data_IF_370823923196
#
_entry.id   IF_370823923196
#
_cell.length_a   1.000
_cell.length_b   1.000
_cell.length_c   1.000
_cell.angle_alpha   90.00
_cell.angle_beta   90.00
_cell.angle_gamma   90.00
#
_symmetry.space_group_name_H-M   'P 1'
#
loop_
_entity.id
_entity.type
_entity.pdbx_description
1 polymer ?
#
# COMPACT_ATOMS: atom_id res chain seq x y z
N UNK A 1 -1.89 58.61 -11.06
CA UNK A 1 -1.57 57.07 -9.98
C UNK A 1 -1.13 55.95 -10.36
N UNK A 2 -2.65 55.79 -11.60
CA UNK A 2 -2.10 54.49 -12.14
C UNK A 2 -0.97 53.56 -12.80
N UNK A 3 0.17 54.47 -13.22
CA UNK A 3 1.33 53.71 -13.53
C UNK A 3 2.19 53.28 -12.54
N UNK A 4 1.71 53.76 -11.34
CA UNK A 4 2.64 52.78 -10.27
C UNK A 4 2.14 52.11 -9.81
N UNK A 5 0.76 51.58 -10.03
CA UNK A 5 0.10 50.40 -9.58
C UNK A 5 0.68 49.30 -10.21
N UNK A 6 0.74 49.42 -11.62
CA UNK A 6 0.68 48.80 -12.97
C UNK A 6 2.10 47.71 -12.95
N UNK A 7 3.22 48.89 -12.55
CA UNK A 7 5.03 48.19 -12.45
C UNK A 7 4.58 47.94 -10.92
N UNK A 8 3.93 48.15 -10.11
CA UNK A 8 3.76 47.19 -8.82
C UNK A 8 3.38 45.93 -8.85
N UNK A 9 2.41 45.77 -9.30
CA UNK A 9 1.43 44.23 -10.12
C UNK A 9 2.67 43.71 -11.07
N UNK A 10 3.22 44.34 -11.39
CA UNK A 10 4.39 43.52 -12.45
C UNK A 10 5.48 42.96 -11.89
N UNK A 11 5.70 44.00 -11.21
CA UNK A 11 6.92 43.71 -10.04
C UNK A 11 6.30 42.21 -9.39
N UNK A 12 5.48 42.12 -8.43
CA UNK A 12 4.60 41.54 -8.00
C UNK A 12 4.36 39.68 -8.77
N UNK A 13 4.21 39.67 -9.66
CA UNK A 13 4.03 38.80 -10.62
C UNK A 13 5.13 38.27 -11.22
N UNK A 14 6.34 39.02 -11.22
CA UNK A 14 7.57 38.75 -11.40
C UNK A 14 8.56 38.10 -10.20
N UNK A 15 7.79 38.18 -9.13
CA UNK A 15 8.32 37.53 -8.14
C UNK A 15 7.45 35.73 -7.90
N UNK A 16 6.24 36.02 -8.59
CA UNK A 16 5.95 34.54 -8.63
C UNK A 16 5.97 33.84 -10.06
N UNK A 17 6.21 34.31 -10.86
CA UNK A 17 7.56 33.68 -12.28
C UNK A 17 8.49 33.20 -11.71
N UNK A 18 9.56 33.61 -10.92
CA UNK A 18 10.87 33.22 -10.10
C UNK A 18 10.88 32.26 -9.06
N UNK A 19 9.35 32.44 -8.25
CA UNK A 19 9.56 31.26 -7.53
C UNK A 19 8.85 29.89 -8.10
N UNK A 20 8.36 29.93 -9.15
CA UNK A 20 8.32 28.50 -9.99
C UNK A 20 9.75 27.64 -10.15
N UNK A 21 10.03 26.99 -8.95
CA UNK A 21 10.71 26.27 -9.28
C UNK A 21 9.59 24.90 -9.73
N UNK A 22 9.64 25.18 -10.69
CA UNK A 22 8.17 24.02 -11.86
C UNK A 22 9.47 22.88 -12.31
N UNK A 23 9.37 22.04 -11.40
CA UNK A 23 9.99 20.85 -11.61
C UNK A 23 8.94 20.18 -12.01
N UNK A 24 8.13 20.56 -13.23
CA UNK A 24 6.70 20.38 -13.60
C UNK A 24 7.00 18.52 -14.05
N UNK A 25 6.79 17.44 -13.33
CA UNK A 25 7.54 16.53 -13.49
C UNK A 25 6.94 15.83 -15.06
N UNK A 26 7.68 15.26 -15.67
CA UNK A 26 7.00 14.80 -16.91
C UNK A 26 6.57 13.32 -17.26
N UNK A 27 5.70 13.20 -18.11
CA UNK A 27 5.06 12.40 -18.23
C UNK A 27 5.74 11.05 -18.39
N UNK A 28 7.52 10.99 -18.48
CA UNK A 28 8.02 9.83 -18.48
C UNK A 28 8.40 9.23 -17.11
N UNK A 29 8.70 10.51 -16.24
CA UNK A 29 9.07 10.82 -14.82
C UNK A 29 7.90 9.70 -13.88
N UNK A 30 7.10 9.11 -14.52
CA UNK A 30 6.12 8.81 -13.82
C UNK A 30 6.12 7.17 -14.46
N UNK A 31 6.95 6.81 -15.63
CA UNK A 31 7.09 5.59 -15.81
C UNK A 31 7.03 4.31 -14.83
N UNK A 32 6.37 2.87 -15.05
CA UNK A 32 7.07 1.93 -14.34
C UNK A 32 8.37 1.30 -14.14
N UNK A 33 9.28 2.01 -14.87
CA UNK A 33 10.68 1.42 -15.25
C UNK A 33 11.48 2.57 -13.81
N UNK A 34 11.01 4.13 -14.58
CA UNK A 34 11.65 5.05 -13.93
C UNK A 34 10.97 4.87 -12.47
N UNK A 35 9.78 4.75 -11.99
CA UNK A 35 9.70 4.42 -10.67
C UNK A 35 9.75 2.72 -9.62
N UNK A 36 10.04 2.36 -10.16
CA UNK A 36 10.51 0.85 -9.85
C UNK A 36 12.29 1.15 -9.81
N UNK A 37 13.19 1.88 -10.35
CA UNK A 37 14.06 2.21 -10.06
C UNK A 37 14.17 3.41 -8.61
N UNK A 38 13.50 4.43 -9.20
CA UNK A 38 13.49 4.95 -7.56
C UNK A 38 13.10 4.59 -6.13
N UNK A 39 11.37 3.65 -6.09
CA UNK A 39 11.49 2.70 -5.46
C UNK A 39 11.17 1.58 -5.33
N UNK A 40 12.11 0.87 -5.37
CA UNK A 40 12.64 -0.60 -5.65
C UNK A 40 12.14 -1.28 -4.74
N UNK A 41 11.76 -1.05 -3.57
CA UNK A 41 10.66 -2.39 -2.84
C UNK A 41 9.33 -2.19 -2.74
N UNK A 42 8.80 -2.96 -2.58
CA UNK A 42 7.18 -3.01 -2.37
C UNK A 42 6.52 -2.93 -3.74
N UNK A 43 6.88 -3.95 -4.48
CA UNK A 43 6.26 -3.51 -6.13
C UNK A 43 4.83 -4.37 -5.72
N UNK A 44 3.90 -4.28 -4.92
CA UNK A 44 2.95 -4.74 -5.57
C UNK A 44 1.90 -3.68 -6.71
N UNK A 45 1.38 -4.78 -7.09
CA UNK A 45 0.27 -4.26 -8.41
C UNK A 45 -1.37 -4.42 -7.98
N UNK A 46 -2.11 -3.53 -8.68
CA UNK A 46 -3.29 -3.66 -8.66
C UNK A 46 -3.80 -4.50 -9.68
N UNK A 47 -4.04 -5.69 -10.10
CA UNK A 47 -5.10 -6.32 -11.23
C UNK A 47 -6.58 -5.88 -11.47
N UNK A 48 -7.15 -5.70 -10.64
CA UNK A 48 -8.46 -5.11 -10.64
C UNK A 48 -9.16 -4.85 -9.02
N UNK A 49 -10.17 -4.20 -9.26
CA UNK A 49 -11.14 -4.10 -8.28
C UNK A 49 -12.40 -5.23 -8.36
N UNK A 50 -12.52 -6.00 -7.72
CA UNK A 50 -13.82 -6.66 -7.95
C UNK A 50 -14.71 -6.70 -6.95
N UNK A 51 -16.26 -6.95 -6.97
CA UNK A 51 -17.12 -7.38 -5.86
C UNK A 51 -17.47 -8.88 -5.86
N UNK A 52 -16.94 -9.61 -4.56
CA UNK A 52 -17.02 -11.06 -4.26
C UNK A 52 -18.23 -11.49 -5.06
N UNK A 53 -18.17 -12.69 -5.49
CA UNK A 53 -19.45 -13.73 -6.66
C UNK A 53 -20.37 -13.85 -5.67
N UNK A 54 -19.77 -14.05 -4.10
CA UNK A 54 -21.32 -13.78 -3.16
C UNK A 54 -22.03 -13.08 -2.76
N UNK A 55 -21.78 -11.79 -2.86
CA UNK A 55 -22.66 -10.86 -2.48
C UNK A 55 -23.95 -11.05 -3.40
N UNK A 56 -25.32 -10.74 -1.90
CA UNK A 56 -26.73 -10.42 -2.47
C UNK A 56 -27.30 -9.17 -2.50
N UNK A 57 -26.19 -8.44 -2.06
CA UNK A 57 -27.13 -6.92 -2.49
C UNK A 57 -26.25 -5.71 -3.02
N UNK A 58 -27.37 -4.98 -3.50
CA UNK A 58 -26.19 -3.93 -4.14
C UNK A 58 -25.08 -3.58 -3.84
N UNK A 59 -24.39 -2.83 -4.48
CA UNK A 59 -22.46 -3.22 -3.75
C UNK A 59 -22.17 -2.56 -4.71
N UNK A 60 -21.12 -1.49 -4.68
CA UNK A 60 -20.31 -0.56 -5.34
C UNK A 60 -18.81 -0.04 -4.57
N UNK A 61 -18.10 -0.30 -5.75
CA UNK A 61 -16.48 0.16 -5.65
C UNK A 61 -16.22 1.19 -6.69
N UNK A 62 -16.85 2.34 -5.59
CA UNK A 62 -16.67 3.68 -6.85
C UNK A 62 -15.29 4.27 -7.03
N UNK A 63 -15.04 5.30 -8.02
CA UNK A 63 -14.06 5.74 -8.80
C UNK A 63 -13.40 6.29 -7.31
N UNK A 64 -13.62 6.88 -6.50
CA UNK A 64 -13.17 7.77 -5.32
C UNK A 64 -12.60 6.76 -4.54
N UNK A 65 -13.35 5.23 -3.65
CA UNK A 65 -12.99 4.02 -3.03
C UNK A 65 -11.51 3.64 -3.85
N UNK A 66 -11.48 3.43 -5.02
CA UNK A 66 -10.89 2.95 -5.85
C UNK A 66 -9.72 3.63 -5.80
N UNK A 67 -9.29 5.68 -6.01
CA UNK A 67 -8.87 6.24 -5.93
C UNK A 67 -8.12 6.60 -4.47
N UNK A 68 -8.67 5.87 -3.72
CA UNK A 68 -8.52 5.69 -1.74
C UNK A 68 -7.59 4.90 -1.63
N UNK A 69 -7.82 4.01 -2.49
CA UNK A 69 -7.36 2.39 -2.30
C UNK A 69 -5.24 2.69 -2.40
N UNK A 70 -5.57 3.11 -4.17
CA UNK A 70 -4.24 3.61 -4.55
C UNK A 70 -3.46 4.70 -4.07
N UNK A 71 -3.76 5.99 -3.32
CA UNK A 71 -3.28 5.95 -2.37
C UNK A 71 -2.79 5.59 -1.28
N UNK A 72 -3.46 4.70 -0.41
CA UNK A 72 -3.05 3.99 0.32
C UNK A 72 -2.22 2.60 -0.06
N UNK A 73 -1.99 2.44 -1.39
CA UNK A 73 -0.24 1.92 -2.02
C UNK A 73 0.40 2.45 -2.05
N UNK A 74 -0.11 3.60 -2.41
CA UNK A 74 1.38 4.83 -2.37
C UNK A 74 1.79 5.00 -1.08
N UNK A 75 1.21 5.60 -0.14
CA UNK A 75 2.16 5.52 1.17
C UNK A 75 2.82 4.44 1.58
N UNK A 76 2.11 2.79 1.59
CA UNK A 76 2.72 1.82 1.80
C UNK A 76 4.47 1.46 1.25
N UNK A 77 4.22 2.22 0.03
CA UNK A 77 5.27 1.78 -0.72
C UNK A 77 6.59 2.65 -0.44
N UNK A 78 6.16 3.84 -0.21
CA UNK A 78 6.65 4.88 0.97
C UNK A 78 7.40 4.31 2.08
N UNK A 79 6.24 3.83 2.60
CA UNK A 79 6.99 3.27 4.47
C UNK A 79 8.09 2.53 3.95
N UNK A 80 7.94 1.57 2.98
CA UNK A 80 8.83 0.41 2.83
C UNK A 80 10.16 0.81 2.09
N UNK A 81 10.01 1.59 1.37
CA UNK A 81 10.97 2.02 0.85
C UNK A 81 11.63 3.18 1.72
N UNK A 82 11.58 3.86 2.69
CA UNK A 82 11.58 5.02 3.79
C UNK A 82 12.89 4.27 4.33
N UNK A 83 13.79 4.75 5.26
CA UNK A 83 15.40 4.88 5.51
C UNK A 83 14.88 4.30 7.05
N UNK A 84 13.52 4.19 7.69
CA UNK A 84 13.56 4.69 9.03
C UNK A 84 12.96 2.71 9.06
N UNK A 85 12.20 2.31 8.13
CA UNK A 85 11.30 0.83 7.98
C UNK A 85 12.52 -0.27 8.48
N UNK A 86 13.63 -0.40 8.52
CA UNK A 86 14.29 -1.76 8.75
C UNK A 86 14.82 -1.03 10.33
N UNK A 87 15.21 0.04 10.90
CA UNK A 87 14.78 0.31 11.98
C UNK A 87 13.97 -0.21 13.19
N UNK A 88 12.66 0.41 12.27
CA UNK A 88 11.76 0.35 12.90
C UNK A 88 11.20 -1.39 13.24
N UNK A 89 11.07 -2.34 12.34
CA UNK A 89 11.38 -3.64 11.71
C UNK A 89 12.43 -4.25 13.19
N UNK A 90 13.41 -4.03 13.13
CA UNK A 90 14.49 -4.34 13.92
C UNK A 90 14.48 -3.74 15.76
N UNK A 91 13.45 -2.61 15.89
CA UNK A 91 13.05 -2.69 17.26
C UNK A 91 12.04 -3.01 17.95
N UNK A 92 11.30 -3.91 16.88
CA UNK A 92 10.43 -4.93 17.83
C UNK A 92 10.80 -6.13 17.46
N UNK A 93 12.16 -6.36 17.40
CA UNK A 93 12.61 -8.00 17.29
C UNK A 93 12.13 -9.19 18.39
N UNK A 94 11.55 -8.92 19.61
CA UNK A 94 11.37 -9.44 20.49
C UNK A 94 9.65 -10.38 20.74
N UNK A 95 8.83 -8.98 19.46
CA UNK A 95 7.17 -9.05 19.53
C UNK A 95 7.29 -9.67 18.23
N UNK A 96 8.61 -9.85 17.29
CA UNK A 96 8.52 -10.53 16.06
C UNK A 96 8.46 -11.99 15.80
N UNK A 97 7.47 -12.75 16.38
CA UNK A 97 7.40 -14.09 16.52
C UNK A 97 6.60 -14.93 15.50
N UNK A 98 6.25 -15.85 14.79
CA UNK A 98 5.61 -16.53 14.04
C UNK A 98 4.27 -16.86 14.31
N UNK A 99 3.10 -16.47 13.78
CA UNK A 99 1.96 -16.83 13.57
C UNK A 99 1.20 -17.94 13.08
N UNK A 100 2.61 -18.82 12.55
CA UNK A 100 2.09 -19.81 11.16
C UNK A 100 3.21 -20.91 11.65
N UNK A 101 2.97 -22.24 11.54
CA UNK A 101 3.38 -23.64 11.11
C UNK A 101 3.56 -23.85 9.44
N UNK A 102 4.80 -23.92 8.96
CA UNK A 102 5.03 -24.40 8.23
C UNK A 102 6.20 -25.79 7.85
N UNK A 103 6.35 -26.19 6.59
CA UNK A 103 7.52 -26.85 6.52
C UNK A 103 7.72 -26.70 4.64
N UNK A 104 9.07 -27.02 4.66
CA UNK A 104 9.62 -27.08 3.11
C UNK A 104 10.90 -27.02 3.19
N UNK A 105 11.22 -28.38 2.42
CA UNK A 105 12.89 -29.03 2.34
C UNK A 105 13.67 -29.43 3.27
N UNK A 106 12.39 -29.92 3.99
CA UNK A 106 13.29 -30.71 5.71
C UNK A 106 13.66 -29.64 6.55
N UNK A 107 12.94 -28.10 6.21
CA UNK A 107 12.93 -27.08 7.25
C UNK A 107 11.62 -26.89 7.88
N UNK A 108 11.38 -25.99 8.96
CA UNK A 108 10.26 -26.33 9.88
C UNK A 108 10.08 -24.12 10.30
N UNK A 109 9.08 -23.74 10.64
CA UNK A 109 8.76 -22.86 10.51
C UNK A 109 7.67 -23.13 11.94
N UNK A 110 7.68 -23.09 12.91
CA UNK A 110 6.64 -23.39 14.46
C UNK A 110 5.97 -22.25 14.63
N UNK A 111 5.01 -22.24 15.43
CA UNK A 111 4.07 -21.16 16.38
C UNK A 111 5.09 -20.68 17.20
N UNK A 112 5.40 -19.00 17.23
CA UNK A 112 6.58 -18.83 18.70
C UNK A 112 7.98 -18.99 18.33
N UNK A 113 8.07 -19.45 17.11
CA UNK A 113 9.45 -18.74 16.67
C UNK A 113 9.70 -17.93 16.18
N UNK A 114 10.79 -16.89 16.70
CA UNK A 114 11.44 -15.73 16.59
C UNK A 114 12.07 -15.49 14.95
N UNK A 115 11.22 -14.32 14.50
CA UNK A 115 11.67 -14.19 13.21
C UNK A 115 13.05 -13.61 13.70
N UNK A 116 13.73 -12.91 12.30
CA UNK A 116 15.25 -12.47 12.36
C UNK A 116 14.17 -11.60 11.53
N UNK A 117 14.91 -10.07 12.43
CA UNK A 117 14.17 -8.59 11.68
C UNK A 117 14.99 -8.28 10.44
N UNK A 118 16.47 -8.90 10.15
CA UNK A 118 16.67 -8.01 9.03
C UNK A 118 16.09 -8.36 7.67
N UNK A 119 15.91 -10.41 8.11
CA UNK A 119 15.03 -11.68 7.01
C UNK A 119 13.96 -10.64 6.16
N UNK A 120 13.25 -10.59 7.57
CA UNK A 120 11.88 -9.79 7.42
C UNK A 120 11.83 -8.81 6.80
N UNK A 121 12.82 -7.63 6.77
CA UNK A 121 13.07 -6.55 6.29
C UNK A 121 13.18 -6.73 4.94
N UNK A 122 14.07 -7.70 4.44
CA UNK A 122 14.54 -7.97 3.01
C UNK A 122 13.31 -9.14 2.73
N UNK A 123 12.27 -9.82 3.13
CA UNK A 123 11.83 -10.17 2.69
C UNK A 123 10.74 -9.09 2.06
N UNK A 124 10.00 -8.95 3.24
CA UNK A 124 8.72 -7.57 3.04
C UNK A 124 9.33 -6.67 1.88
N UNK A 125 10.82 -5.77 1.75
CA UNK A 125 10.73 -4.97 0.58
C UNK A 125 10.88 -5.30 -0.60
N UNK A 126 11.25 -6.85 -1.19
CA UNK A 126 11.34 -7.63 -2.35
C UNK A 126 10.22 -8.79 -2.67
N UNK A 127 9.17 -8.15 -2.12
CA UNK A 127 7.89 -8.76 -2.47
C UNK A 127 7.19 -8.14 -3.87
N UNK A 128 7.13 -8.71 -4.76
CA UNK A 128 6.42 -8.44 -6.28
C UNK A 128 5.17 -9.41 -6.56
N UNK A 129 4.51 -9.18 -6.92
CA UNK A 129 3.28 -9.55 -7.18
C UNK A 129 1.88 -8.61 -7.82
N UNK A 130 0.90 -9.20 -8.75
CA UNK A 130 -0.76 -8.59 -9.20
C UNK A 130 -1.39 -8.98 -8.19
N UNK A 131 -2.34 -7.99 -7.72
CA UNK A 131 -3.18 -8.58 -7.00
C UNK A 131 -4.85 -8.03 -6.73
N UNK A 132 -5.64 -8.76 -5.98
CA UNK A 132 -7.08 -7.95 -6.51
C UNK A 132 -7.46 -7.68 -5.11
N UNK A 133 -8.31 -6.89 -5.11
CA UNK A 133 -9.01 -5.96 -4.30
C UNK A 133 -10.01 -6.39 -4.17
N UNK A 134 -10.64 -7.03 -3.56
CA UNK A 134 -12.11 -7.46 -3.15
C UNK A 134 -13.59 -6.71 -2.26
N UNK A 135 -14.66 -6.20 -2.49
CA UNK A 135 -15.46 -5.61 -1.73
C UNK A 135 -16.30 -7.06 -1.12
N UNK A 136 -16.57 -7.55 0.19
CA UNK A 136 -16.77 -8.78 0.34
C UNK A 136 -17.70 -8.40 1.68
N UNK A 137 -18.70 -9.45 1.74
CA UNK A 137 -19.70 -9.27 3.23
C UNK A 137 -19.09 -10.71 3.57
N UNK A 138 -18.21 -11.53 3.25
CA UNK A 138 -17.87 -12.41 4.34
C UNK A 138 -16.84 -12.13 5.22
N UNK A 139 -16.65 -11.20 5.37
CA UNK A 139 -15.87 -10.79 6.88
C UNK A 139 -16.56 -9.38 7.31
N UNK A 140 -17.04 -9.09 8.27
CA UNK A 140 -17.48 -7.99 8.93
C UNK A 140 -16.89 -6.71 9.99
N UNK A 141 -15.42 -7.85 10.02
CA UNK A 141 -14.45 -7.63 11.32
C UNK A 141 -13.26 -6.63 10.65
N UNK A 142 -13.17 -6.87 9.30
CA UNK A 142 -12.22 -5.32 8.62
C UNK A 142 -11.65 -6.04 7.22
N UNK A 143 -10.66 -7.00 7.39
CA UNK A 143 -9.83 -7.53 6.18
C UNK A 143 -10.65 -8.72 5.98
N UNK A 144 -9.84 -10.00 5.28
CA UNK A 144 -9.86 -11.44 4.83
C UNK A 144 -8.96 -11.33 3.42
N UNK A 145 -8.48 -12.56 3.36
CA UNK A 145 -7.83 -12.65 2.01
C UNK A 145 -7.11 -14.35 2.10
N UNK A 146 -6.70 -14.81 0.81
CA UNK A 146 -6.06 -16.40 0.96
C UNK A 146 -4.30 -16.04 1.63
N UNK A 147 -4.77 -16.92 2.93
CA UNK A 147 -3.38 -17.47 3.50
C UNK A 147 -1.96 -17.79 2.25
N UNK A 148 -1.35 -17.04 2.07
CA UNK A 148 -0.21 -18.12 1.40
C UNK A 148 1.17 -18.48 2.70
N UNK A 149 1.80 -19.42 1.47
CA UNK A 149 2.89 -20.20 1.96
C UNK A 149 3.74 -18.98 3.04
N UNK A 150 4.59 -19.31 3.90
CA UNK A 150 5.50 -18.80 4.45
C UNK A 150 6.32 -18.55 4.05
N UNK A 151 6.73 -17.51 3.29
CA UNK A 151 7.82 -16.45 2.82
C UNK A 151 9.28 -16.56 3.26
N UNK A 152 9.20 -16.15 4.39
CA UNK A 152 9.92 -15.89 6.13
C UNK A 152 10.56 -17.45 5.81
N UNK A 153 10.33 -18.76 5.43
CA UNK A 153 10.70 -20.45 5.42
C UNK A 153 11.26 -20.34 4.16
N UNK A 154 10.37 -20.21 3.60
CA UNK A 154 10.98 -20.67 1.70
C UNK A 154 12.24 -19.53 0.80
N UNK A 155 12.25 -18.37 1.50
CA UNK A 155 12.98 -17.13 1.18
C UNK A 155 14.53 -17.65 0.98
N UNK A 156 15.29 -17.59 -0.08
CA UNK A 156 16.59 -18.60 -0.25
C UNK A 156 16.41 -20.03 -0.69
N UNK A 157 15.68 -20.39 -0.46
CA UNK A 157 15.73 -22.08 -0.76
C UNK A 157 14.55 -22.19 -1.83
N UNK A 158 13.35 -22.03 -2.27
CA UNK A 158 12.25 -21.97 -2.90
C UNK A 158 12.55 -21.05 -4.20
N UNK A 159 12.44 -21.01 -5.37
CA UNK A 159 12.52 -19.76 -6.51
C UNK A 159 11.17 -18.84 -6.05
N UNK A 160 11.25 -17.96 -6.12
CA UNK A 160 10.43 -16.84 -5.54
C UNK A 160 8.53 -16.75 -6.36
N UNK A 161 9.40 -16.59 -7.47
CA UNK A 161 7.67 -16.87 -8.39
C UNK A 161 6.83 -18.33 -7.85
N UNK A 162 7.47 -19.39 -7.70
CA UNK A 162 6.76 -20.94 -7.10
C UNK A 162 6.58 -21.08 -5.73
N UNK A 163 6.73 -19.76 -4.82
CA UNK A 163 6.32 -19.69 -3.54
C UNK A 163 4.76 -19.00 -3.78
N UNK A 164 3.77 -20.13 -3.03
CA UNK A 164 2.37 -19.32 -3.71
C UNK A 164 2.35 -18.48 -2.26
N UNK A 165 1.83 -17.51 -3.03
CA UNK A 165 1.37 -16.09 -2.48
C UNK A 165 -0.10 -15.96 -2.85
N UNK A 166 -0.98 -15.57 -1.90
CA UNK A 166 -2.58 -15.28 -2.68
C UNK A 166 -2.78 -13.90 -2.80
N UNK A 167 -3.41 -13.96 -3.67
CA UNK A 167 -3.78 -13.26 -4.83
C UNK A 167 -5.48 -12.23 -4.37
N UNK A 168 -5.75 -12.39 -3.27
CA UNK A 168 -6.82 -11.01 -3.36
C UNK A 168 -7.04 -10.41 -1.71
N UNK A 169 -7.68 -9.22 -1.70
CA UNK A 169 -7.69 -8.92 -0.18
C UNK A 169 -9.21 -8.56 -0.11
N UNK A 170 -10.18 -8.81 0.35
CA UNK A 170 -11.45 -8.57 0.82
C UNK A 170 -11.54 -7.51 2.01
N UNK A 171 -11.74 -6.66 1.46
CA UNK A 171 -12.47 -5.46 2.61
C UNK A 171 -14.35 -5.67 3.03
N UNK A 172 -14.49 -5.34 4.08
CA UNK A 172 -16.00 -5.45 4.14
C UNK A 172 -16.76 -4.26 3.21
N UNK A 173 -18.16 -4.55 2.97
CA UNK A 173 -18.92 -4.36 1.96
C UNK A 173 -19.60 -2.55 2.37
N UNK A 174 -19.22 -2.10 2.55
CA UNK A 174 -19.01 -0.61 3.16
C UNK A 174 -18.43 0.67 2.14
N UNK A 175 -18.42 1.79 2.38
CA UNK A 175 -17.84 2.84 2.05
C UNK A 175 -16.48 3.03 2.38
N UNK A 176 -15.40 2.76 1.77
CA UNK A 176 -14.31 2.73 2.70
C UNK A 176 -13.55 3.87 2.78
N UNK A 177 -14.12 4.72 2.36
CA UNK A 177 -13.79 6.35 2.34
C UNK A 177 -14.07 7.02 4.20
N UNK A 178 -15.28 6.89 4.47
CA UNK A 178 -15.70 6.99 5.66
C UNK A 178 -15.67 5.65 6.64
N UNK A 179 -15.76 4.35 6.46
CA UNK A 179 -15.24 3.59 6.92
C UNK A 179 -14.10 3.54 7.64
N UNK A 180 -13.03 4.13 7.44
CA UNK A 180 -11.75 4.19 7.76
C UNK A 180 -11.29 5.75 8.04
N UNK A 181 -12.54 6.20 8.31
CA UNK A 181 -12.59 7.22 9.15
C UNK A 181 -11.93 8.62 8.54
N UNK A 182 -12.41 8.87 6.95
CA UNK A 182 -11.47 9.66 5.89
C UNK A 182 -9.70 8.92 6.54
N UNK A 183 -9.40 8.29 6.99
CA UNK A 183 -7.82 8.31 7.72
C UNK A 183 -6.61 7.45 6.81
N UNK A 184 -6.40 7.34 5.88
CA UNK A 184 -5.79 6.38 4.93
C UNK A 184 -4.80 5.88 5.82
N UNK A 185 -3.83 6.58 6.89
CA UNK A 185 -2.97 6.29 7.72
C UNK A 185 -3.32 5.00 8.85
N UNK A 186 -4.98 4.73 8.92
CA UNK A 186 -5.33 3.43 9.39
C UNK A 186 -5.67 2.64 8.60
N UNK A 187 -6.30 2.66 6.82
CA UNK A 187 -6.60 1.41 6.65
C UNK A 187 -5.42 1.21 5.49
N UNK A 188 -3.89 1.60 4.72
CA UNK A 188 -3.02 1.21 4.51
C UNK A 188 -2.34 0.37 5.42
N UNK A 189 -2.22 0.61 7.01
CA UNK A 189 -2.09 -0.66 7.89
C UNK A 189 -3.10 -1.76 7.39
N UNK A 190 -3.93 -1.82 7.54
CA UNK A 190 -4.64 -2.72 7.59
C UNK A 190 -4.75 -3.86 5.77
N UNK A 191 -4.14 -2.99 4.69
CA UNK A 191 -3.74 -3.45 3.97
C UNK A 191 -3.16 -4.29 3.54
N UNK A 192 -2.05 -3.64 4.34
CA UNK A 192 -0.74 -4.32 4.72
C UNK A 192 -0.46 -5.52 5.40
N UNK A 193 -1.52 -5.60 6.30
CA UNK A 193 -1.56 -6.97 7.22
C UNK A 193 -2.39 -7.83 6.20
N UNK A 194 -3.42 -7.59 5.49
CA UNK A 194 -3.57 -8.73 5.02
C UNK A 194 -2.56 -8.95 3.82
N UNK A 195 -1.80 -8.18 3.37
CA UNK A 195 -1.05 -8.26 2.43
C UNK A 195 -0.20 -9.32 3.32
N UNK A 196 0.50 -9.64 4.23
CA UNK A 196 0.86 -10.31 5.03
C UNK A 196 0.61 -11.71 5.21
N UNK A 197 -0.49 -11.57 5.59
CA UNK A 197 -1.07 -13.18 5.36
C UNK A 197 -1.15 -13.54 4.12
N UNK A 198 -1.06 -13.01 2.93
CA UNK A 198 -1.05 -13.53 1.38
C UNK A 198 0.83 -14.09 1.53
N UNK A 199 1.61 -13.62 1.99
CA UNK A 199 2.66 -14.06 1.77
C UNK A 199 3.02 -15.02 3.17
N UNK A 200 2.31 -15.36 4.05
CA UNK A 200 2.69 -16.28 4.88
C UNK A 200 2.89 -16.10 6.20
N UNK A 201 2.82 -14.93 6.25
CA UNK A 201 3.11 -14.02 8.19
C UNK A 201 1.31 -14.19 8.58
N UNK A 202 1.34 -15.15 9.60
CA UNK A 202 -0.04 -15.05 10.93
C UNK A 202 0.27 -14.24 12.12
N UNK A 203 -0.76 -14.51 13.15
CA UNK A 203 -0.84 -13.44 14.16
C UNK A 203 0.07 -14.27 15.05
N UNK A 204 0.77 -13.29 16.03
CA UNK A 204 1.14 -12.29 16.38
C UNK A 204 1.76 -11.35 15.14
N UNK A 205 2.96 -12.11 14.93
CA UNK A 205 3.90 -11.41 13.56
C UNK A 205 3.26 -10.49 12.62
N UNK A 206 2.19 -10.03 11.91
CA UNK A 206 1.58 -9.55 11.17
C UNK A 206 1.12 -8.52 11.91
N UNK A 207 0.61 -8.72 13.06
CA UNK A 207 0.19 -7.43 13.89
C UNK A 207 0.87 -6.25 14.03
N UNK A 208 2.69 -7.05 14.34
CA UNK A 208 3.53 -6.10 14.93
C UNK A 208 4.09 -5.39 13.52
N UNK A 209 4.03 -5.86 12.62
CA UNK A 209 4.26 -5.49 10.79
C UNK A 209 3.34 -4.39 10.99
N UNK A 210 2.09 -4.47 11.08
CA UNK A 210 1.04 -3.60 11.06
C UNK A 210 1.27 -2.08 11.83
N UNK A 211 1.59 -2.35 12.57
CA UNK A 211 1.70 -1.41 13.82
C UNK A 211 2.83 -0.25 13.49
N UNK A 212 3.86 -1.03 13.30
CA UNK A 212 5.26 -1.12 12.20
C UNK A 212 4.65 0.24 11.64
N UNK A 213 3.99 -0.09 10.31
CA UNK A 213 3.55 0.69 8.88
C UNK A 213 2.37 1.69 9.39
N UNK A 214 1.50 1.24 10.55
CA UNK A 214 1.01 2.30 11.21
C UNK A 214 1.49 3.71 11.48
N UNK A 215 2.00 3.26 12.31
CA UNK A 215 3.16 4.46 13.15
C UNK A 215 3.92 5.24 12.21
N UNK A 216 5.24 4.59 11.22
CA UNK A 216 5.42 5.15 10.29
C UNK A 216 4.32 6.05 9.60
N UNK A 217 3.38 4.98 8.82
CA UNK A 217 2.44 6.29 7.87
C UNK A 217 2.11 7.63 8.63
N UNK A 218 1.69 7.44 10.28
CA UNK A 218 1.01 8.61 10.51
C UNK A 218 2.19 10.00 10.88
N UNK A 219 3.56 9.19 10.68
CA UNK A 219 4.41 10.29 10.69
C UNK A 219 4.86 10.91 9.46
N UNK A 220 4.79 10.03 8.01
CA UNK A 220 4.75 10.64 6.91
C UNK A 220 3.22 11.30 6.98
N UNK A 221 2.41 10.78 7.45
CA UNK A 221 1.22 12.06 6.90
C UNK A 221 1.33 12.98 7.19
N UNK A 222 1.70 13.00 8.77
CA UNK A 222 1.07 13.88 9.55
C UNK A 222 1.96 14.41 10.94
N UNK A 223 3.24 13.95 10.83
CA UNK A 223 4.58 14.15 12.16
C UNK A 223 5.37 14.64 11.41
N UNK A 224 6.62 14.02 11.91
CA UNK A 224 8.33 14.57 11.75
C UNK A 224 8.85 14.53 10.44
N UNK A 225 7.73 12.80 9.55
CA UNK A 225 8.23 12.69 8.80
C UNK A 225 8.04 13.58 7.53
N UNK A 226 6.66 14.37 7.83
CA UNK A 226 6.14 14.57 6.65
C UNK A 226 6.36 15.28 5.58
N UNK A 227 6.93 16.42 5.82
CA UNK A 227 8.28 16.94 4.95
C UNK A 227 8.95 16.73 4.02
N UNK A 228 9.59 16.07 5.08
CA UNK A 228 10.83 14.86 4.26
C UNK A 228 10.19 14.06 2.94
N UNK A 229 8.76 13.41 3.44
CA UNK A 229 8.17 12.13 2.35
C UNK A 229 7.11 12.85 1.39
N UNK A 230 6.72 14.06 2.06
CA UNK A 230 5.66 14.32 1.15
C UNK A 230 5.82 14.55 -0.42
N UNK A 231 6.77 14.90 -1.06
CA UNK A 231 6.61 14.85 -2.66
C UNK A 231 6.89 13.56 -3.11
N UNK A 232 7.96 12.88 -2.27
CA UNK A 232 7.61 11.06 -2.49
C UNK A 232 6.07 10.64 -2.88
N UNK A 233 5.25 10.95 -2.21
CA UNK A 233 4.15 10.65 -1.88
C UNK A 233 3.14 10.92 -2.70
N UNK A 234 2.93 12.30 -2.91
CA UNK A 234 3.08 13.16 -4.13
C UNK A 234 3.03 12.50 -5.42
N UNK A 235 4.30 12.21 -5.85
CA UNK A 235 4.64 11.25 -6.84
C UNK A 235 4.77 10.10 -6.86
N UNK A 236 4.33 9.51 -5.96
CA UNK A 236 3.54 7.48 -6.21
C UNK A 236 2.39 7.89 -6.15
N UNK A 237 1.27 8.89 -5.93
CA UNK A 237 0.01 8.79 -5.96
C UNK A 237 -0.30 9.11 -7.43
N UNK A 238 0.36 10.40 -7.99
CA UNK A 238 0.67 10.55 -9.58
C UNK A 238 0.97 9.28 -10.33
N UNK A 239 1.46 8.95 -10.22
CA UNK A 239 2.05 7.38 -10.55
C UNK A 239 1.22 6.36 -10.46
N UNK A 240 0.61 6.10 -9.42
CA UNK A 240 -0.55 5.01 -9.18
C UNK A 240 -1.90 5.45 -10.16
N UNK A 241 -2.13 6.77 -9.74
CA UNK A 241 -3.14 7.57 -10.44
C UNK A 241 -3.12 7.38 -12.55
N UNK A 242 -2.13 6.98 -12.72
CA UNK A 242 -1.70 7.14 -14.24
C UNK A 242 -1.87 5.35 -14.60
N UNK A 243 -1.07 5.07 -13.63
CA UNK A 243 -0.47 3.19 -14.29
C UNK A 243 -2.27 2.82 -14.39
N UNK A 244 -2.84 2.76 -13.27
CA UNK A 244 -4.01 2.39 -13.19
C UNK A 244 -5.25 3.47 -13.66
N UNK A 245 -5.46 4.16 -14.20
CA UNK A 245 -6.20 4.89 -15.12
C UNK A 245 -6.86 4.12 -15.86
N UNK A 246 -7.17 3.19 -16.44
CA UNK A 246 -8.06 2.25 -16.81
C UNK A 246 -9.23 1.44 -15.85
N UNK A 247 -8.52 1.47 -14.75
CA UNK A 247 -9.34 1.32 -13.63
C UNK A 247 -10.48 1.97 -12.73
N UNK A 248 -10.10 3.30 -13.41
CA UNK A 248 -10.47 4.38 -12.70
C UNK A 248 -11.58 5.04 -13.81
N UNK A 249 -11.76 4.07 -14.86
CA UNK A 249 -12.63 5.33 -15.92
C UNK A 249 -14.22 5.52 -15.10
N UNK A 250 -14.42 3.81 -14.37
CA UNK A 250 -16.23 3.64 -14.11
C UNK A 250 -16.11 3.12 -13.08
N UNK A 251 -17.26 2.92 -11.95
CA UNK A 251 -17.67 2.74 -10.58
C UNK A 251 -17.86 0.93 -11.32
N UNK A 252 -17.13 -0.05 -9.88
CA UNK A 252 -17.40 -1.62 -10.09
C UNK A 252 -18.43 -1.55 -9.07
N UNK A 253 -19.83 -2.22 -10.12
CA UNK A 253 -20.88 -2.56 -9.58
C UNK A 253 -21.47 -3.66 -9.58
N UNK A 254 -22.30 -4.41 -8.71
CA UNK A 254 -23.23 -5.15 -8.39
C UNK A 254 -24.42 -4.99 -7.99
N UNK A 255 -25.47 -5.36 -8.99
CA UNK A 255 -27.10 -5.10 -9.25
C UNK A 255 -27.84 -6.52 -9.02
N UNK A 256 -27.72 -7.14 -8.11
CA UNK A 256 -28.82 -8.04 -7.75
C UNK A 256 -29.84 -8.64 -8.87
N UNK A 257 -30.69 -6.92 -8.99
CA UNK A 257 -31.83 -7.01 -10.07
C UNK A 257 -32.06 -7.45 -11.73
N UNK A 258 -30.43 -7.30 -11.74
CA UNK A 258 -29.46 -7.65 -13.27
C UNK A 258 -29.59 -9.15 -13.53
N UNK A 259 -29.65 -9.42 -12.38
CA UNK A 259 -29.23 -11.42 -12.06
C UNK A 259 -30.71 -11.89 -12.76
#
# INVERSE_FOLDING_TARGET
>A
MMRKLFLFCLFLLSLFILSCNNNTLKPDDFSKESINKKYPYWQVSVSRFQISQNEKTYTTITVEEKRYILRGMALLRIVVNSEEFPGAVKSKKDELISGVSDSYNGKTLNVGDKYDPDRVTEIIRTVKYDFIYEKTSANQAGGVGTVGNSRYLRYGIQPEDQIFIGDWVGFVNANWLPWSYNNIGNFAPLMFHEHMHNIGFGHPGAYVLDDIVRQLGYRILSGDLKDKYARQLDELTAYYYTEYKNLLLEDTIFDPSLK
#
